data_IF_319494906839
#
_entry.id   IF_319494906839
#
_cell.length_a   1.000
_cell.length_b   1.000
_cell.length_c   1.000
_cell.angle_alpha   90.00
_cell.angle_beta   90.00
_cell.angle_gamma   90.00
#
_symmetry.space_group_name_H-M   'P 1'
#
loop_
_entity.id
_entity.type
_entity.pdbx_description
1 polymer ?
#
# COMPACT_ATOMS: atom_id res chain seq x y z
N UNK A 1 -2.29 -25.85 31.92
CA UNK A 1 -1.61 -24.86 31.80
C UNK A 1 -1.89 -24.67 30.00
N UNK A 2 -2.55 -24.09 29.45
CA UNK A 2 -2.65 -23.06 28.30
C UNK A 2 -2.26 -21.93 27.96
N UNK A 3 -0.69 -21.97 28.06
CA UNK A 3 -0.20 -20.47 27.58
C UNK A 3 -0.92 -19.50 26.53
N UNK A 4 -1.50 -18.64 27.00
CA UNK A 4 -1.54 -17.52 26.56
C UNK A 4 -0.97 -17.23 25.38
N UNK A 5 -0.90 -16.95 23.86
CA UNK A 5 -0.16 -16.74 23.13
C UNK A 5 -0.64 -15.16 22.85
N UNK A 6 0.58 -14.72 22.94
CA UNK A 6 0.56 -13.47 23.22
C UNK A 6 0.59 -12.94 21.79
N UNK A 7 -0.38 -12.43 21.04
CA UNK A 7 -0.18 -11.75 19.64
C UNK A 7 0.52 -10.52 19.88
N UNK A 8 1.93 -10.63 19.68
CA UNK A 8 2.40 -9.39 19.40
C UNK A 8 1.77 -8.59 17.87
N UNK A 9 1.64 -7.31 18.49
CA UNK A 9 1.38 -5.82 17.94
C UNK A 9 1.89 -6.05 16.30
N UNK A 10 1.81 -7.17 15.60
CA UNK A 10 1.53 -6.96 14.08
C UNK A 10 1.23 -5.15 13.44
N UNK A 11 2.75 -4.40 13.08
CA UNK A 11 2.88 -3.60 12.28
C UNK A 11 2.31 -3.66 11.08
N UNK A 12 0.93 -2.93 11.07
CA UNK A 12 0.69 -1.89 9.37
C UNK A 12 -0.44 -2.85 9.08
N UNK A 13 -1.39 -3.69 9.26
CA UNK A 13 -3.00 -3.23 8.61
C UNK A 13 -3.28 -1.97 8.07
N UNK A 14 -2.65 -1.71 6.45
CA UNK A 14 -3.46 -0.64 5.79
C UNK A 14 -4.90 -1.23 5.75
N UNK A 15 -5.69 -0.59 6.28
CA UNK A 15 -7.26 -1.24 6.08
C UNK A 15 -7.35 0.16 5.40
N UNK A 16 -8.35 -0.38 3.84
CA UNK A 16 -9.15 0.67 2.90
C UNK A 16 -10.45 0.45 2.89
N UNK A 17 -11.35 1.31 3.66
CA UNK A 17 -12.77 1.43 3.73
C UNK A 17 -13.15 2.03 2.52
N UNK A 18 -13.63 1.79 1.44
CA UNK A 18 -14.23 2.74 0.51
C UNK A 18 -15.60 2.01 -0.11
N UNK A 19 -16.72 2.60 0.84
CA UNK A 19 -17.91 2.69 0.39
C UNK A 19 -18.69 1.33 0.61
N UNK A 20 -18.32 0.45 2.17
CA UNK A 20 -17.85 -0.41 2.71
C UNK A 20 -17.37 -1.73 2.00
N UNK A 21 -16.34 -1.50 1.02
CA UNK A 21 -15.55 -2.71 0.42
C UNK A 21 -13.92 -2.42 1.65
N UNK A 22 -13.68 -3.27 1.86
CA UNK A 22 -12.47 -3.46 2.95
C UNK A 22 -11.65 -3.30 1.61
N UNK A 23 -10.35 -2.69 1.13
CA UNK A 23 -9.51 -3.17 0.33
C UNK A 23 -8.08 -3.45 1.38
N UNK A 24 -7.63 -4.32 1.96
CA UNK A 24 -6.56 -4.79 2.83
C UNK A 24 -5.52 -4.17 1.35
N UNK A 25 -4.88 -3.14 1.39
CA UNK A 25 -3.40 -2.76 0.11
C UNK A 25 -2.59 -3.85 0.77
N UNK A 26 -2.69 -4.04 2.17
CA UNK A 26 -1.32 -5.29 2.97
C UNK A 26 -1.81 -6.43 2.97
N UNK A 27 -1.47 -7.24 2.46
CA UNK A 27 -1.20 -8.44 3.66
C UNK A 27 0.33 -8.29 4.10
N UNK A 28 0.28 -8.31 5.42
CA UNK A 28 1.49 -8.11 5.96
C UNK A 28 2.47 -9.75 5.44
N UNK A 29 1.96 -10.50 5.33
CA UNK A 29 2.26 -11.62 5.01
C UNK A 29 3.32 -12.19 3.25
N UNK A 30 3.43 -10.77 2.40
CA UNK A 30 4.17 -10.92 1.50
C UNK A 30 5.28 -10.24 2.09
N UNK A 31 5.14 -9.41 2.80
CA UNK A 31 6.08 -8.89 3.72
C UNK A 31 7.21 -9.85 4.62
N UNK A 32 6.10 -10.44 5.17
CA UNK A 32 6.98 -11.58 5.73
C UNK A 32 7.73 -12.47 5.80
N UNK A 33 7.55 -12.84 4.76
CA UNK A 33 8.74 -13.77 3.92
C UNK A 33 9.95 -13.23 3.95
N UNK A 34 10.31 -11.85 4.11
CA UNK A 34 11.55 -11.05 4.29
C UNK A 34 11.55 -10.32 5.67
N UNK A 35 11.02 -11.20 6.80
CA UNK A 35 10.85 -10.57 8.11
C UNK A 35 12.54 -9.76 9.08
N UNK A 36 13.38 -10.03 8.38
CA UNK A 36 14.96 -9.60 9.03
C UNK A 36 15.03 -8.08 8.99
N UNK A 37 13.95 -7.24 8.37
CA UNK A 37 14.49 -5.75 7.83
C UNK A 37 13.49 -4.77 8.52
N UNK A 38 12.35 -5.46 8.96
CA UNK A 38 11.12 -4.34 9.66
C UNK A 38 11.54 -4.16 11.28
N UNK A 39 12.23 -5.16 11.73
CA UNK A 39 12.09 -5.10 13.37
C UNK A 39 12.95 -4.08 13.89
N UNK A 40 13.52 -3.12 12.57
CA UNK A 40 14.70 -1.98 13.87
C UNK A 40 13.96 -0.43 13.50
N UNK A 41 12.68 -0.84 13.70
CA UNK A 41 12.19 0.61 13.86
C UNK A 41 11.06 0.95 15.04
N UNK A 42 11.72 0.36 15.89
CA UNK A 42 11.25 1.26 16.96
C UNK A 42 12.10 2.60 17.61
N UNK A 43 10.82 3.60 17.48
CA UNK A 43 10.56 5.13 17.83
C UNK A 43 11.50 5.60 16.68
N UNK A 44 11.77 5.48 15.53
CA UNK A 44 11.64 6.47 14.10
C UNK A 44 10.19 6.67 13.37
N UNK A 45 10.16 7.67 13.28
CA UNK A 45 8.43 8.36 12.46
C UNK A 45 9.11 7.98 11.18
N UNK A 46 8.36 7.04 10.67
CA UNK A 46 8.47 6.55 9.27
C UNK A 46 8.56 7.39 7.99
N UNK A 47 9.21 7.83 7.25
CA UNK A 47 8.89 8.67 6.07
C UNK A 47 8.59 7.82 4.99
N UNK A 48 7.47 8.61 4.63
CA UNK A 48 6.15 7.74 3.44
C UNK A 48 6.05 9.29 2.06
N UNK A 49 6.60 8.50 1.06
CA UNK A 49 6.34 9.35 -0.09
C UNK A 49 5.16 8.82 -0.88
N UNK A 50 4.15 9.64 -1.23
CA UNK A 50 3.25 9.19 -2.05
C UNK A 50 3.26 10.02 -2.96
N UNK A 51 2.99 9.50 -4.82
CA UNK A 51 3.41 10.09 -5.91
C UNK A 51 1.84 9.92 -6.01
N UNK A 52 1.22 10.94 -6.43
CA UNK A 52 -0.28 11.45 -6.91
C UNK A 52 -1.32 11.57 -6.03
N UNK A 53 -1.86 12.98 -5.83
CA UNK A 53 -2.94 13.28 -5.40
C UNK A 53 -4.46 12.85 -5.58
N UNK A 54 -4.52 11.55 -6.77
CA UNK A 54 -5.89 10.73 -6.79
C UNK A 54 -6.78 10.59 -5.92
N UNK A 55 -7.50 9.97 -6.12
CA UNK A 55 -8.88 9.25 -5.00
C UNK A 55 -7.98 8.65 -3.72
N UNK A 56 -7.15 7.43 -4.50
CA UNK A 56 -6.20 6.62 -3.85
C UNK A 56 -5.07 7.37 -2.98
N UNK A 57 -4.41 8.09 -3.60
CA UNK A 57 -3.41 8.79 -3.14
C UNK A 57 -3.35 9.95 -1.45
N UNK A 58 -4.58 10.59 -1.80
CA UNK A 58 -5.54 11.19 -1.13
C UNK A 58 -5.75 10.57 -0.21
N UNK A 59 -6.61 9.39 0.15
CA UNK A 59 -7.22 8.40 1.21
C UNK A 59 -5.90 8.28 1.94
N UNK A 60 -4.94 7.81 1.16
CA UNK A 60 -3.43 7.10 1.62
C UNK A 60 -3.05 8.14 2.55
N UNK A 61 -2.58 9.53 2.27
CA UNK A 61 -1.67 10.51 2.96
C UNK A 61 -2.47 10.54 4.28
N UNK A 62 -4.05 10.91 3.85
CA UNK A 62 -4.85 11.15 5.41
C UNK A 62 -4.80 10.26 5.92
N UNK A 63 -4.84 9.25 5.86
CA UNK A 63 -4.63 7.73 6.79
C UNK A 63 -3.16 7.80 7.51
N UNK A 64 -2.43 7.79 6.54
CA UNK A 64 -1.35 7.78 7.57
C UNK A 64 -0.90 8.88 8.15
N UNK A 65 -0.66 9.99 7.90
CA UNK A 65 -1.03 11.45 8.57
C UNK A 65 -2.00 11.04 9.73
N UNK A 66 -3.03 10.37 9.81
CA UNK A 66 -3.76 10.67 11.01
C UNK A 66 -2.85 9.37 12.09
N UNK A 67 -2.34 8.50 11.49
CA UNK A 67 -1.13 7.35 12.53
C UNK A 67 -0.23 7.72 12.45
N UNK A 68 0.22 9.15 12.44
CA UNK A 68 1.34 10.35 12.41
C UNK A 68 2.75 9.65 11.74
N UNK A 69 2.93 9.24 10.57
CA UNK A 69 3.58 8.59 9.78
C UNK A 69 4.20 10.36 8.82
N UNK A 70 5.65 10.70 8.75
CA UNK A 70 6.02 12.04 7.91
C UNK A 70 5.82 11.57 6.41
N UNK A 71 4.39 12.12 5.93
CA UNK A 71 4.03 11.92 4.91
C UNK A 71 4.25 12.79 3.84
N UNK A 72 5.04 12.71 2.44
CA UNK A 72 5.13 13.88 1.66
C UNK A 72 4.32 13.19 0.08
N UNK A 73 3.65 14.36 0.24
CA UNK A 73 2.72 14.37 -1.55
C UNK A 73 3.31 14.84 -2.42
N UNK A 74 3.28 14.40 -3.66
CA UNK A 74 3.73 14.65 -5.07
C UNK A 74 2.71 15.01 -5.77
N UNK A 75 2.30 15.56 -6.55
CA UNK A 75 0.78 15.81 -7.62
C UNK A 75 1.86 17.21 -8.67
N UNK A 76 1.24 17.02 -9.79
CA UNK A 76 1.39 17.59 -10.97
C UNK A 76 0.59 18.95 -10.69
N UNK A 77 -0.38 18.53 -10.07
CA UNK A 77 -2.05 19.88 -9.89
C UNK A 77 -1.50 20.41 -8.55
N UNK A 78 -0.92 21.92 -8.63
CA UNK A 78 -1.08 22.07 -7.73
C UNK A 78 -2.77 22.94 -6.77
N UNK A 79 -3.47 22.36 -7.19
CA UNK A 79 -5.08 22.74 -6.96
C UNK A 79 -5.35 21.39 -5.80
N UNK A 80 -4.89 20.48 -6.52
CA UNK A 80 -4.70 19.37 -5.34
C UNK A 80 -4.02 19.71 -4.54
N UNK A 81 -2.72 19.46 -4.31
CA UNK A 81 -1.64 19.70 -3.03
C UNK A 81 -2.55 20.72 -2.35
N UNK A 82 -3.06 21.84 -2.97
CA UNK A 82 -3.21 23.09 -1.73
C UNK A 82 -4.27 22.50 -1.25
N UNK A 83 -5.20 22.16 -1.05
CA UNK A 83 -6.07 21.35 -1.12
C UNK A 83 -6.13 20.21 0.01
N UNK A 84 -4.55 19.50 -0.09
CA UNK A 84 -4.33 18.61 0.56
C UNK A 84 -3.36 19.01 1.94
N UNK A 85 -2.65 19.69 1.46
CA UNK A 85 -2.39 20.90 2.41
C UNK A 85 -3.29 21.54 3.44
N UNK A 86 -4.42 22.21 3.06
CA UNK A 86 -5.34 22.86 4.00
C UNK A 86 -6.01 21.69 5.02
N UNK A 87 -6.00 20.55 4.57
CA UNK A 87 -6.79 19.79 5.80
C UNK A 87 -6.31 18.26 5.94
N UNK A 88 -4.94 18.22 5.58
CA UNK A 88 -3.74 17.49 6.08
C UNK A 88 -2.58 18.14 6.81
N UNK A 89 -1.98 17.14 7.99
CA UNK A 89 -0.46 17.60 8.36
C UNK A 89 0.41 16.70 7.38
N UNK A 90 0.84 17.23 6.34
CA UNK A 90 1.71 16.59 5.11
C UNK A 90 2.26 17.65 5.01
N UNK A 91 3.62 17.05 4.15
CA UNK A 91 4.74 18.21 3.23
C UNK A 91 3.89 17.73 1.69
N UNK A 92 3.83 18.70 0.63
CA UNK A 92 3.60 18.51 -0.31
C UNK A 92 4.33 19.28 -1.68
N UNK A 93 4.91 18.43 -2.52
CA UNK A 93 5.51 18.77 -3.61
C UNK A 93 5.12 18.89 -4.77
N UNK A 94 4.92 20.07 -5.82
CA UNK A 94 4.27 20.16 -6.98
C UNK A 94 5.13 19.50 -7.99
N UNK A 95 4.88 19.17 -8.74
CA UNK A 95 5.48 18.02 -9.88
C UNK A 95 5.64 16.71 -10.68
N UNK A 96 6.17 16.43 -11.45
CA UNK A 96 5.90 15.18 -11.72
C UNK A 96 6.89 14.19 -10.72
N UNK A 97 5.88 12.96 -10.87
CA UNK A 97 6.48 12.01 -9.98
C UNK A 97 7.69 11.14 -10.65
N UNK A 98 7.87 11.41 -12.17
CA UNK A 98 9.06 10.36 -12.75
C UNK A 98 10.12 11.65 -13.04
N UNK A 99 10.19 12.41 -12.13
CA UNK A 99 10.47 13.97 -12.63
C UNK A 99 11.99 13.37 -11.11
N UNK A 100 13.57 13.19 -11.28
CA UNK A 100 14.34 13.31 -10.38
C UNK A 100 14.49 14.18 -9.62
N UNK A 101 14.53 15.74 -10.00
CA UNK A 101 14.37 16.58 -9.20
C UNK A 101 13.24 17.01 -8.38
N UNK A 102 11.78 16.79 -8.82
CA UNK A 102 10.55 16.73 -7.42
C UNK A 102 11.34 15.61 -6.66
N UNK A 103 11.61 14.61 -7.02
CA UNK A 103 11.95 13.65 -6.11
C UNK A 103 12.70 13.55 -4.98
N UNK A 104 14.13 14.71 -5.40
CA UNK A 104 15.21 14.61 -4.38
C UNK A 104 14.48 15.82 -3.47
N UNK A 105 13.42 16.99 -4.23
CA UNK A 105 12.53 18.20 -3.64
C UNK A 105 11.93 17.36 -2.39
N UNK A 106 10.87 16.42 -2.15
CA UNK A 106 10.73 15.32 -1.58
C UNK A 106 11.65 14.57 -0.79
N UNK A 107 12.82 14.96 -0.46
CA UNK A 107 13.85 14.28 0.34
C UNK A 107 13.65 12.85 0.08
N UNK A 108 13.58 12.02 -1.04
CA UNK A 108 13.13 10.23 -1.47
C UNK A 108 14.53 9.67 -0.98
N UNK A 109 15.58 10.45 -0.75
CA UNK A 109 16.92 9.33 -0.46
C UNK A 109 16.53 9.20 0.75
N UNK A 110 15.80 9.52 1.53
CA UNK A 110 15.72 9.10 3.47
C UNK A 110 14.24 8.39 3.18
N UNK A 111 13.52 8.04 2.07
CA UNK A 111 11.91 7.41 2.40
C UNK A 111 12.50 6.20 3.09
N UNK A 112 11.61 5.76 3.81
CA UNK A 112 11.62 4.21 3.76
C UNK A 112 10.60 3.57 3.06
N UNK A 113 9.60 4.09 2.67
CA UNK A 113 8.26 3.99 1.67
C UNK A 113 8.43 5.13 0.46
N UNK A 114 7.95 4.58 -0.85
CA UNK A 114 7.92 5.16 -2.32
C UNK A 114 6.71 4.41 -2.58
N UNK A 115 5.33 5.01 -2.85
CA UNK A 115 4.02 4.73 -3.37
C UNK A 115 3.76 5.39 -4.59
N UNK A 116 3.31 4.82 -5.20
CA UNK A 116 3.29 5.60 -6.80
C UNK A 116 2.13 4.96 -7.26
N UNK A 117 0.95 6.10 -7.37
CA UNK A 117 -0.59 5.65 -7.61
C UNK A 117 -1.00 7.09 -8.16
N UNK A 118 -0.21 7.27 -9.34
CA UNK A 118 -1.35 8.34 -10.27
C UNK A 118 -2.20 7.13 -11.41
N UNK A 119 -2.50 8.28 -12.43
CA UNK A 119 -3.62 7.66 -13.32
C UNK A 119 -2.87 6.62 -14.44
N UNK A 120 -1.25 7.01 -14.49
CA UNK A 120 -0.40 5.88 -15.70
C UNK A 120 0.24 4.95 -14.63
N UNK A 121 -0.03 4.11 -15.39
CA UNK A 121 0.67 2.91 -14.92
C UNK A 121 2.36 2.70 -15.39
N UNK A 122 2.51 3.18 -16.41
CA UNK A 122 4.04 3.23 -16.83
C UNK A 122 4.96 4.52 -15.70
N UNK A 123 3.88 5.55 -15.61
CA UNK A 123 4.36 6.64 -14.64
C UNK A 123 4.78 5.85 -13.53
N UNK A 124 3.97 5.33 -12.72
CA UNK A 124 4.13 4.74 -11.64
C UNK A 124 5.33 3.79 -11.24
N UNK A 125 5.76 2.97 -12.34
CA UNK A 125 6.44 2.34 -12.65
C UNK A 125 7.74 2.87 -12.71
N UNK A 126 8.00 4.32 -13.45
CA UNK A 126 8.99 4.82 -13.94
C UNK A 126 9.43 5.47 -12.04
N UNK A 127 8.58 6.48 -11.84
CA UNK A 127 8.53 6.78 -10.55
C UNK A 127 9.15 5.82 -9.42
N UNK A 128 8.94 4.71 -9.30
CA UNK A 128 9.40 3.69 -8.51
C UNK A 128 10.95 3.47 -8.67
N UNK A 129 10.68 3.11 -9.98
CA UNK A 129 12.32 2.91 -10.57
C UNK A 129 13.55 4.17 -10.02
N UNK A 130 13.20 5.15 -10.31
CA UNK A 130 13.66 6.58 -10.36
C UNK A 130 14.24 6.68 -8.74
N UNK A 131 13.13 6.49 -7.83
CA UNK A 131 12.49 6.67 -5.93
C UNK A 131 13.86 5.32 -5.46
N UNK A 132 13.84 4.37 -5.92
CA UNK A 132 14.34 3.56 -5.90
C UNK A 132 15.73 3.54 -6.23
N UNK A 133 16.44 4.31 -7.21
CA UNK A 133 17.55 4.46 -7.51
C UNK A 133 18.03 5.72 -6.41
N UNK A 134 17.10 6.33 -6.42
CA UNK A 134 17.63 7.83 -5.27
C UNK A 134 18.02 7.87 -4.37
N UNK A 135 17.49 6.29 -3.37
CA UNK A 135 17.56 5.84 -1.97
C UNK A 135 16.30 5.17 -1.62
N UNK A 136 15.37 5.05 -2.10
CA UNK A 136 14.11 5.01 -0.82
C UNK A 136 14.37 3.54 -0.95
N UNK A 137 14.02 2.96 0.10
CA UNK A 137 14.26 1.73 0.61
C UNK A 137 13.02 0.39 0.25
N UNK A 138 12.01 0.72 0.28
CA UNK A 138 10.86 0.23 -0.79
C UNK A 138 10.28 1.18 -1.40
N UNK A 139 9.86 0.48 -2.64
CA UNK A 139 8.73 0.63 -3.53
C UNK A 139 7.72 0.44 -4.12
N UNK A 140 6.25 0.79 -4.01
CA UNK A 140 5.16 0.53 -4.53
C UNK A 140 4.24 1.30 -5.43
N UNK A 141 4.15 0.45 -7.00
CA UNK A 141 3.80 0.80 -8.20
C UNK A 141 2.46 0.58 -7.93
N UNK A 142 1.28 1.33 -8.29
CA UNK A 142 -0.09 0.77 -8.58
C UNK A 142 -0.19 0.31 -9.99
N UNK A 143 -0.51 -0.68 -10.59
CA UNK A 143 -1.10 -1.39 -11.88
C UNK A 143 -1.96 -2.02 -11.96
N UNK A 144 -2.64 -1.16 -12.97
CA UNK A 144 -4.21 -1.57 -13.27
C UNK A 144 -4.00 -2.22 -14.70
N UNK A 145 -3.31 -2.36 -15.50
CA UNK A 145 -3.60 -2.71 -16.47
C UNK A 145 -3.15 -4.32 -16.42
N UNK A 146 -3.78 -5.42 -16.87
CA UNK A 146 -3.82 -6.64 -16.56
C UNK A 146 -2.39 -6.99 -17.90
N UNK A 147 -2.23 -6.23 -18.98
CA UNK A 147 -0.92 -6.71 -19.26
C UNK A 147 0.43 -7.04 -18.57
N UNK A 148 0.29 -5.25 -18.53
CA UNK A 148 1.42 -5.22 -17.39
C UNK A 148 1.49 -6.30 -16.04
N UNK A 149 0.58 -5.72 -15.55
CA UNK A 149 0.65 -6.69 -14.00
C UNK A 149 0.71 -8.42 -14.12
N UNK A 150 0.16 -9.09 -15.51
CA UNK A 150 0.73 -10.11 -15.98
C UNK A 150 2.55 -10.25 -15.85
N UNK A 151 3.16 -9.29 -16.40
CA UNK A 151 4.59 -8.68 -16.73
C UNK A 151 5.43 -8.70 -15.64
N UNK A 152 4.75 -8.15 -14.48
CA UNK A 152 5.46 -7.65 -13.45
C UNK A 152 6.30 -8.54 -12.40
N UNK A 153 6.24 -9.94 -13.06
CA UNK A 153 6.89 -10.83 -12.57
C UNK A 153 8.56 -10.71 -12.94
N UNK A 154 8.32 -10.44 -14.40
CA UNK A 154 9.69 -10.30 -15.00
C UNK A 154 10.41 -9.25 -14.68
N UNK A 155 9.56 -7.94 -14.95
CA UNK A 155 10.03 -6.48 -14.50
C UNK A 155 10.32 -6.29 -13.28
N UNK A 156 9.91 -6.87 -11.97
CA UNK A 156 10.18 -6.63 -10.69
C UNK A 156 11.25 -6.31 -10.06
N UNK A 157 12.57 -7.49 -10.74
CA UNK A 157 13.71 -7.10 -10.24
C UNK A 157 14.63 -6.02 -10.84
N UNK A 158 14.22 -5.88 -12.74
CA UNK A 158 14.72 -4.75 -13.04
C UNK A 158 14.49 -2.95 -12.57
N UNK A 159 12.99 -3.50 -12.22
CA UNK A 159 12.51 -2.06 -11.83
C UNK A 159 12.66 -1.68 -10.14
N UNK A 160 13.15 -3.04 -9.21
CA UNK A 160 13.75 -3.06 -8.25
C UNK A 160 12.45 -2.53 -6.85
N UNK A 161 10.95 -3.00 -7.68
CA UNK A 161 9.83 -2.77 -7.35
C UNK A 161 9.91 -3.56 -6.20
N UNK A 162 9.62 -3.23 -4.70
CA UNK A 162 9.22 -4.18 -3.72
C UNK A 162 7.85 -4.93 -3.80
N UNK A 163 6.65 -4.22 -4.30
CA UNK A 163 5.76 -4.87 -5.00
C UNK A 163 4.99 -3.51 -5.67
N UNK A 164 3.91 -4.58 -6.53
CA UNK A 164 3.18 -4.49 -7.47
C UNK A 164 1.40 -4.48 -6.87
N UNK A 165 0.83 -2.79 -7.20
CA UNK A 165 -0.74 -3.81 -6.13
C UNK A 165 -1.45 -2.91 -7.94
N UNK A 166 -2.60 -4.20 -8.00
CA UNK A 166 -3.83 -4.04 -8.75
C UNK A 166 -5.19 -4.11 -7.77
N UNK A 167 -5.20 -2.44 -7.57
CA UNK A 167 -6.52 -2.63 -6.66
C UNK A 167 -7.84 -3.02 -7.29
N UNK A 168 -7.83 -3.41 -8.47
CA UNK A 168 -9.41 -3.83 -9.30
C UNK A 168 -9.37 -5.54 -8.96
N UNK A 169 -8.26 -6.11 -9.45
CA UNK A 169 -8.04 -7.53 -9.06
C UNK A 169 -8.27 -7.58 -7.98
N UNK A 170 -7.68 -6.64 -7.07
CA UNK A 170 -8.15 -7.69 -5.25
C UNK A 170 -9.29 -7.15 -4.89
N UNK A 171 -10.31 -6.16 -5.04
CA UNK A 171 -11.66 -6.42 -4.85
C UNK A 171 -12.21 -7.25 -5.90
N UNK A 172 -11.80 -7.39 -6.41
CA UNK A 172 -12.57 -8.89 -7.76
C UNK A 172 -12.45 -10.00 -7.24
N UNK A 173 -11.31 -10.47 -6.60
CA UNK A 173 -10.93 -11.45 -5.52
C UNK A 173 -11.85 -11.28 -4.19
N UNK A 174 -12.03 -10.37 -3.77
CA UNK A 174 -12.74 -10.34 -2.28
C UNK A 174 -14.13 -10.24 -2.89
N UNK A 175 -14.96 -9.21 -3.64
CA UNK A 175 -15.76 -9.72 -4.18
C UNK A 175 -16.17 -11.94 -4.03
N UNK A 176 -15.43 -11.88 -4.75
CA UNK A 176 -15.70 -13.62 -5.71
C UNK A 176 -15.90 -14.15 -4.08
N UNK A 177 -14.69 -14.10 -3.52
CA UNK A 177 -14.84 -15.01 -2.25
C UNK A 177 -16.19 -14.88 -1.50
N UNK A 178 -16.78 -13.58 -1.07
CA UNK A 178 -18.02 -13.15 -0.46
C UNK A 178 -19.04 -14.13 -0.78
N UNK A 179 -19.02 -13.93 -2.51
CA UNK A 179 -19.77 -14.67 -3.49
C UNK A 179 -19.94 -15.95 -2.93
N UNK A 180 -18.95 -17.01 -3.08
CA UNK A 180 -18.65 -18.25 -2.72
C UNK A 180 -18.45 -18.76 -1.60
N UNK A 181 -18.47 -17.98 -0.26
CA UNK A 181 -18.91 -18.44 0.90
C UNK A 181 -20.10 -16.88 1.50
N UNK A 182 -20.74 -16.65 1.50
CA UNK A 182 -21.70 -16.32 1.70
C UNK A 182 -22.64 -16.11 3.29
N UNK A 183 -22.57 -17.24 4.17
CA UNK A 183 -22.66 -17.45 5.20
C UNK A 183 -21.30 -17.35 6.31
N UNK A 184 -20.33 -16.52 5.30
CA UNK A 184 -19.00 -16.19 6.29
C UNK A 184 -18.66 -14.73 6.66
N UNK A 185 -18.58 -14.96 8.32
CA UNK A 185 -18.36 -13.90 8.88
C UNK A 185 -17.24 -13.19 9.04
N UNK A 186 -16.47 -13.93 8.42
CA UNK A 186 -14.65 -13.48 8.09
C UNK A 186 -14.08 -14.57 7.21
N UNK A 187 -13.67 -13.82 6.16
CA UNK A 187 -12.62 -15.18 5.66
C UNK A 187 -11.05 -14.63 5.55
N UNK A 188 -10.66 -15.61 6.49
CA UNK A 188 -8.66 -15.25 5.92
C UNK A 188 -8.03 -16.45 4.86
N UNK A 189 -7.11 -15.73 4.13
CA UNK A 189 -6.30 -16.51 3.37
C UNK A 189 -4.82 -16.85 3.85
N UNK A 190 -4.67 -17.84 3.85
CA UNK A 190 -2.97 -18.20 4.08
C UNK A 190 -2.44 -19.03 2.74
N UNK A 191 -0.69 -18.80 2.82
CA UNK A 191 -0.25 -20.18 2.25
C UNK A 191 -0.18 -19.60 0.50
N UNK A 192 -0.53 -18.10 0.22
CA UNK A 192 -0.57 -16.82 -1.20
C UNK A 192 -1.92 -17.98 -1.82
N UNK A 193 -3.16 -17.76 -1.08
CA UNK A 193 -4.39 -18.17 -2.09
C UNK A 193 -4.88 -20.03 -1.54
N UNK A 194 -3.63 -20.78 -1.09
CA UNK A 194 -3.72 -22.20 -1.41
C UNK A 194 -4.58 -22.80 0.10
N UNK A 195 -4.68 -21.94 1.15
CA UNK A 195 -5.61 -22.33 2.70
C UNK A 195 -6.68 -20.97 2.94
N UNK A 196 -7.84 -21.32 3.51
CA UNK A 196 -9.07 -20.46 3.58
C UNK A 196 -9.61 -20.82 5.22
N UNK A 197 -9.20 -19.80 5.99
CA UNK A 197 -9.92 -20.23 7.38
C UNK A 197 -11.21 -19.07 7.68
N UNK A 198 -12.20 -19.91 7.50
CA UNK A 198 -13.96 -19.44 7.23
C UNK A 198 -14.33 -19.09 9.06
N UNK A 199 -14.48 -18.27 9.06
CA UNK A 199 -15.36 -18.26 10.69
C UNK A 199 -16.90 -17.79 10.46
N UNK A 200 -17.97 -19.00 10.35
CA UNK A 200 -18.92 -19.16 10.31
C UNK A 200 -19.90 -19.24 11.21
N UNK A 201 -20.93 -18.28 11.77
CA UNK A 201 -21.87 -18.15 12.38
C UNK A 201 -22.57 -20.04 12.80
N UNK A 202 -22.93 -19.91 14.20
CA UNK A 202 -23.24 -21.45 14.30
C UNK A 202 -24.58 -20.93 15.42
N UNK A 203 -25.37 -21.30 14.42
CA UNK A 203 -26.72 -21.03 15.27
C UNK A 203 -27.12 -21.67 15.93
N UNK A 204 -27.49 -21.66 17.25
CA UNK A 204 -27.67 -22.76 18.74
C UNK A 204 -28.88 -23.89 18.02
N UNK A 205 -29.69 -23.17 16.78
CA UNK A 205 -30.76 -24.52 16.76
C UNK A 205 -30.38 -25.39 15.43
N UNK A 206 -30.11 -26.53 16.39
CA UNK A 206 -29.62 -27.89 15.09
C UNK A 206 -30.39 -28.61 16.00
#
# INVERSE_FOLDING_TARGET
GILPFQVKKLPILLYFQYKGAIIALFTAREMCSRQEKWDNIEGKEMKIIIIGDGKVGYKLARQLSTEKYDVVLIDSDEKKLRFATDHLDIACVAGNGADAEVLKQADIAHADLAIACTSEDECNMLSCLIARKLGARHTIARVRNPIYYRQIGLLKEDLHLSMAVNPELIVADEISRLLIFPDASQIETFVKGRMELLELPVSANG
#
